data_IF_951204928759
#
_entry.id   IF_951204928759
#
_cell.length_a   1.000
_cell.length_b   1.000
_cell.length_c   1.000
_cell.angle_alpha   90.00
_cell.angle_beta   90.00
_cell.angle_gamma   90.00
#
_symmetry.space_group_name_H-M   'P 1'
#
loop_
_entity.id
_entity.type
_entity.pdbx_description
1 polymer ?
#
# COMPACT_ATOMS: atom_id res chain seq x y z
N UNK A 1 7.32 -12.90 -17.94
CA UNK A 1 6.30 -12.89 -17.41
C UNK A 1 6.01 -14.51 -16.70
N UNK A 2 5.48 -14.36 -15.33
CA UNK A 2 4.92 -15.70 -15.33
C UNK A 2 3.38 -15.31 -14.30
N UNK A 3 2.50 -16.44 -15.20
CA UNK A 3 1.75 -16.44 -14.50
C UNK A 3 0.76 -14.43 -15.17
N UNK A 4 0.82 -13.75 -15.71
CA UNK A 4 0.83 -12.36 -15.73
C UNK A 4 1.55 -11.38 -14.58
N UNK A 5 2.45 -12.28 -14.06
CA UNK A 5 2.96 -11.34 -12.97
C UNK A 5 5.02 -10.85 -13.87
N UNK A 6 5.06 -9.48 -13.70
CA UNK A 6 6.34 -9.02 -14.10
C UNK A 6 7.00 -9.45 -12.64
N UNK A 7 8.23 -10.24 -12.86
CA UNK A 7 8.97 -10.41 -11.87
C UNK A 7 10.39 -8.95 -11.97
N UNK A 8 11.11 -8.72 -11.39
CA UNK A 8 12.22 -7.39 -11.40
C UNK A 8 12.82 -7.49 -10.47
N UNK A 9 14.37 -8.14 -10.60
CA UNK A 9 15.30 -8.45 -9.92
C UNK A 9 16.18 -7.19 -9.89
N UNK A 10 16.98 -7.25 -8.25
CA UNK A 10 17.89 -5.90 -7.82
C UNK A 10 18.70 -6.22 -8.98
N UNK A 11 19.45 -5.39 -8.94
CA UNK A 11 21.31 -5.61 -9.49
C UNK A 11 21.89 -6.55 -8.29
N UNK A 12 23.49 -7.12 -8.60
CA UNK A 12 24.29 -7.27 -7.24
C UNK A 12 24.54 -5.51 -6.42
N UNK A 13 24.70 -5.63 -5.50
CA UNK A 13 25.27 -4.64 -4.42
C UNK A 13 24.10 -3.37 -4.55
N UNK A 14 22.47 -3.90 -5.34
CA UNK A 14 21.26 -2.64 -4.95
C UNK A 14 20.56 -3.23 -4.11
N UNK A 15 20.20 -2.30 -3.48
CA UNK A 15 18.92 -2.73 -2.47
C UNK A 15 17.83 -2.28 -3.65
N UNK A 16 17.04 -3.54 -3.22
CA UNK A 16 15.47 -3.62 -3.61
C UNK A 16 15.07 -2.27 -3.55
N UNK A 17 14.76 -1.58 -2.07
CA UNK A 17 14.01 -0.35 -1.49
C UNK A 17 14.76 0.79 -3.17
N UNK A 18 15.58 1.11 -2.99
CA UNK A 18 15.94 1.67 -4.18
C UNK A 18 15.62 1.35 -5.73
N UNK A 19 15.53 0.56 -5.78
CA UNK A 19 15.14 -0.16 -7.34
C UNK A 19 13.63 0.39 -7.00
N UNK A 20 12.92 0.28 -6.26
CA UNK A 20 11.25 0.26 -6.26
C UNK A 20 11.12 2.16 -6.49
N UNK A 21 12.17 3.11 -5.04
CA UNK A 21 12.19 3.92 -5.47
C UNK A 21 12.09 4.94 -6.55
N UNK A 22 12.79 4.28 -7.19
CA UNK A 22 13.77 4.49 -9.15
C UNK A 22 12.60 4.30 -9.50
N UNK A 23 11.83 3.45 -9.77
CA UNK A 23 10.98 2.58 -10.35
C UNK A 23 9.46 4.17 -10.64
N UNK A 24 9.03 4.15 -9.38
CA UNK A 24 7.68 5.17 -9.05
C UNK A 24 7.93 6.45 -9.03
N UNK A 25 9.63 6.89 -8.99
CA UNK A 25 10.01 8.09 -9.39
C UNK A 25 10.20 9.04 -11.00
N UNK A 26 10.84 7.53 -10.93
CA UNK A 26 11.04 7.76 -13.23
C UNK A 26 9.39 7.33 -13.62
N UNK A 27 8.83 7.12 -13.57
CA UNK A 27 7.44 6.95 -14.26
C UNK A 27 6.07 8.19 -13.91
N UNK A 28 5.73 9.04 -14.92
CA UNK A 28 4.82 9.83 -14.54
C UNK A 28 3.54 9.15 -14.44
N UNK A 29 3.30 7.97 -14.23
CA UNK A 29 2.20 7.34 -13.82
C UNK A 29 1.90 6.93 -12.06
N UNK A 30 0.74 6.99 -11.84
CA UNK A 30 0.01 6.97 -10.73
C UNK A 30 0.34 5.30 -10.27
N UNK A 31 1.23 5.24 -9.22
CA UNK A 31 1.60 3.38 -9.04
C UNK A 31 0.89 3.24 -7.63
N UNK A 32 -0.19 2.01 -7.54
CA UNK A 32 -0.31 2.09 -6.36
C UNK A 32 1.23 0.92 -5.47
N UNK A 33 1.75 0.97 -4.61
CA UNK A 33 2.70 0.46 -4.04
C UNK A 33 2.52 -0.40 -2.54
N UNK A 34 2.42 -1.68 -2.70
CA UNK A 34 1.95 -2.52 -1.40
C UNK A 34 3.77 -2.66 -0.94
N UNK A 35 3.29 -2.45 0.71
CA UNK A 35 4.77 -2.69 1.35
C UNK A 35 4.42 -2.42 2.87
N UNK A 36 5.48 -2.97 3.78
CA UNK A 36 5.42 -3.02 4.93
C UNK A 36 6.55 -1.93 5.86
N UNK A 37 7.43 -1.20 4.89
CA UNK A 37 8.33 -0.84 5.06
C UNK A 37 8.57 0.82 4.90
N UNK A 38 8.40 1.65 6.10
CA UNK A 38 8.61 2.60 6.61
C UNK A 38 9.06 3.89 5.51
N UNK A 39 10.16 3.40 5.19
CA UNK A 39 10.86 4.26 4.09
C UNK A 39 10.57 4.36 2.51
N UNK A 40 9.85 3.33 2.08
CA UNK A 40 9.09 3.28 1.17
C UNK A 40 7.65 3.83 1.22
N UNK A 41 6.89 4.05 1.90
CA UNK A 41 5.73 4.58 2.36
C UNK A 41 6.25 5.95 2.21
N UNK A 42 7.45 6.30 3.09
CA UNK A 42 7.04 7.40 2.92
C UNK A 42 7.65 8.34 1.78
N UNK A 43 8.35 7.62 0.61
CA UNK A 43 8.98 8.07 -0.38
C UNK A 43 7.59 8.03 -1.21
N UNK A 44 6.69 6.99 -1.50
CA UNK A 44 5.62 6.62 -2.32
C UNK A 44 4.91 7.85 -2.08
N UNK A 45 4.59 8.66 -0.64
CA UNK A 45 3.36 9.50 -0.22
C UNK A 45 4.18 10.81 -0.91
N UNK A 46 5.41 11.19 -0.93
CA UNK A 46 6.40 12.43 -1.38
C UNK A 46 6.57 12.43 -3.19
N UNK A 47 5.87 11.06 -3.44
CA UNK A 47 5.51 10.58 -5.53
C UNK A 47 4.32 10.63 -5.93
N UNK A 48 3.49 11.02 -6.69
CA UNK A 48 2.25 10.70 -7.17
C UNK A 48 2.03 9.25 -6.97
N UNK A 49 2.37 8.40 -5.86
CA UNK A 49 1.68 7.05 -5.54
C UNK A 49 1.23 6.98 -4.70
N UNK A 50 0.43 6.01 -4.34
CA UNK A 50 -0.53 5.32 -3.08
C UNK A 50 0.02 4.36 -2.36
N UNK A 51 0.55 4.38 -0.56
CA UNK A 51 1.20 3.04 -0.53
C UNK A 51 0.12 2.46 0.49
N UNK A 52 0.19 1.38 0.25
CA UNK A 52 -0.64 0.08 0.80
C UNK A 52 0.43 -0.77 1.78
N UNK A 53 -0.78 -1.12 3.15
CA UNK A 53 -0.43 -2.01 3.75
C UNK A 53 -0.34 -3.42 3.07
N UNK A 54 0.99 -4.35 3.87
CA UNK A 54 0.61 -5.74 3.10
C UNK A 54 -0.60 -5.89 3.73
N UNK A 55 -0.98 -6.17 4.90
CA UNK A 55 -2.13 -6.41 5.77
C UNK A 55 -3.57 -6.08 4.86
N UNK A 56 -3.44 -4.56 4.59
CA UNK A 56 -4.33 -4.78 3.47
C UNK A 56 -4.82 -4.71 2.41
N UNK A 57 -3.83 -5.46 1.46
CA UNK A 57 -3.67 -5.53 0.19
C UNK A 57 -3.66 -7.38 0.50
N UNK A 58 -3.22 -7.94 1.41
CA UNK A 58 -4.00 -9.59 1.87
C UNK A 58 -5.01 -9.86 1.86
N UNK A 59 -5.92 -9.19 2.60
CA UNK A 59 -7.35 -9.26 2.81
C UNK A 59 -7.92 -9.20 2.01
N UNK A 60 -7.87 -7.54 0.83
CA UNK A 60 -8.21 -7.31 -0.63
C UNK A 60 -7.95 -8.62 -1.18
N UNK A 61 -6.91 -9.17 -1.16
CA UNK A 61 -6.99 -10.45 -2.36
C UNK A 61 -8.04 -11.72 -1.91
N UNK A 62 -7.61 -12.01 -0.32
CA UNK A 62 -8.40 -13.15 0.09
C UNK A 62 -10.28 -12.59 -0.02
N UNK A 63 -10.38 -11.84 0.09
CA UNK A 63 -12.02 -11.13 -0.21
C UNK A 63 -12.21 -11.46 -1.86
N UNK A 64 -11.34 -11.53 -2.36
CA UNK A 64 -11.70 -11.63 -3.84
C UNK A 64 -11.60 -13.12 -4.08
N UNK A 65 -10.64 -13.61 -3.69
CA UNK A 65 -10.96 -14.91 -3.44
C UNK A 65 -12.08 -15.60 -3.07
N UNK A 66 -13.52 -16.73 -3.51
CA UNK A 66 -14.47 -17.02 -2.72
C UNK A 66 -13.57 -18.00 -1.66
N UNK A 67 -13.30 -17.26 -0.86
CA UNK A 67 -12.91 -17.98 0.63
C UNK A 67 -13.98 -18.04 1.52
N UNK A 68 -14.38 -18.91 2.32
CA UNK A 68 -15.63 -19.43 3.53
C UNK A 68 -15.21 -19.15 4.62
N UNK A 69 -14.98 -17.70 4.93
CA UNK A 69 -14.93 -16.91 6.10
C UNK A 69 -15.14 -15.83 6.03
N UNK A 70 -16.26 -15.30 6.60
CA UNK A 70 -16.91 -14.30 6.84
C UNK A 70 -16.64 -14.25 8.30
N UNK A 71 -16.53 -13.29 9.04
CA UNK A 71 -16.50 -13.09 10.68
C UNK A 71 -15.09 -13.00 11.00
N UNK A 72 -14.47 -11.73 11.07
CA UNK A 72 -14.10 -11.34 12.09
C UNK A 72 -13.18 -10.08 12.18
N UNK A 73 -14.58 -9.17 12.67
CA UNK A 73 -13.99 -7.63 13.29
C UNK A 73 -13.15 -8.03 14.21
N UNK A 74 -11.65 -7.14 14.01
CA UNK A 74 -10.68 -7.39 15.02
C UNK A 74 -9.76 -5.94 14.63
N UNK A 75 -9.85 -5.45 15.41
CA UNK A 75 -8.47 -3.72 15.43
C UNK A 75 -6.91 -4.44 15.88
N UNK A 76 -5.94 -4.62 14.79
CA UNK A 76 -4.75 -5.11 14.96
C UNK A 76 -4.08 -3.79 14.27
N UNK A 77 -3.47 -2.65 15.14
CA UNK A 77 -2.91 -2.67 15.59
C UNK A 77 -0.87 -2.80 15.09
N UNK A 78 -1.14 -2.69 13.61
CA UNK A 78 0.32 -2.12 13.03
C UNK A 78 -0.35 -1.30 11.71
N UNK A 79 -1.41 -0.59 11.58
CA UNK A 79 -1.32 0.83 11.12
C UNK A 79 -0.47 1.65 12.06
N UNK A 80 0.39 2.37 11.24
CA UNK A 80 0.78 3.59 11.37
C UNK A 80 -0.04 4.73 12.11
N UNK A 81 0.13 4.74 13.49
CA UNK A 81 -1.09 5.98 13.96
C UNK A 81 -0.83 6.80 13.25
N UNK A 82 -0.86 8.03 12.84
CA UNK A 82 -1.15 9.46 12.59
C UNK A 82 -1.17 9.57 13.82
N UNK A 83 -0.26 11.21 14.38
CA UNK A 83 -0.48 11.57 15.63
C UNK A 83 -2.06 12.12 15.61
N UNK A 84 -2.85 11.68 16.57
CA UNK A 84 -4.09 12.33 16.41
C UNK A 84 -4.47 13.55 16.44
N UNK A 85 -4.67 14.02 15.31
CA UNK A 85 -5.09 15.85 14.98
C UNK A 85 -6.26 16.12 15.65
N UNK A 86 -6.66 16.68 16.30
CA UNK A 86 -7.41 17.15 17.12
C UNK A 86 -8.36 18.23 16.83
N UNK A 87 -9.62 17.05 16.16
CA UNK A 87 -10.66 17.25 15.13
C UNK A 87 -11.34 16.29 14.92
N UNK A 88 -12.92 16.67 14.49
CA UNK A 88 -13.92 15.95 14.62
C UNK A 88 -13.79 14.32 13.77
N UNK A 89 -13.74 13.10 14.87
CA UNK A 89 -12.80 11.99 14.87
C UNK A 89 -13.38 11.26 13.95
N UNK A 90 -14.78 11.56 13.14
CA UNK A 90 -15.30 10.79 11.92
C UNK A 90 -14.97 11.33 10.49
N UNK A 91 -14.45 12.17 10.28
CA UNK A 91 -13.90 13.20 9.08
C UNK A 91 -12.53 12.32 8.91
N UNK A 92 -13.11 11.19 8.05
CA UNK A 92 -11.67 10.48 7.27
C UNK A 92 -10.67 11.57 7.12
N UNK A 93 -9.01 10.97 6.96
CA UNK A 93 -8.33 12.05 6.50
C UNK A 93 -8.39 12.22 5.14
N UNK A 94 -7.69 13.40 4.31
CA UNK A 94 -7.33 13.09 2.85
C UNK A 94 -6.47 11.78 1.94
N UNK A 95 -5.61 11.19 3.15
CA UNK A 95 -5.21 10.37 3.23
C UNK A 95 -5.86 8.77 2.99
N UNK A 96 -6.56 8.32 4.43
CA UNK A 96 -7.53 7.65 4.38
C UNK A 96 -8.58 7.51 3.06
N UNK A 97 -8.96 8.58 2.17
CA UNK A 97 -10.00 8.77 1.22
C UNK A 97 -9.56 8.35 0.26
N UNK A 98 -7.85 8.67 -0.13
CA UNK A 98 -7.16 7.94 -1.18
C UNK A 98 -7.08 7.08 -0.95
N UNK A 99 -6.49 5.95 0.37
CA UNK A 99 -6.27 4.78 0.44
C UNK A 99 -7.65 3.64 0.23
N UNK A 100 -8.69 4.46 0.41
CA UNK A 100 -10.16 3.76 0.15
C UNK A 100 -10.42 3.46 -1.58
N UNK A 101 -9.64 5.15 -2.23
CA UNK A 101 -9.90 4.91 -3.48
C UNK A 101 -9.08 3.85 -4.21
N UNK A 102 -7.85 3.72 -3.56
CA UNK A 102 -6.52 3.18 -4.43
C UNK A 102 -7.63 1.32 -4.40
N UNK A 103 -8.13 1.36 -3.03
CA UNK A 103 -8.59 -0.49 -3.06
C UNK A 103 -9.28 -0.54 -3.52
N UNK A 104 -10.19 0.63 -3.72
CA UNK A 104 -11.51 -0.02 -4.31
C UNK A 104 -11.42 -0.27 -6.12
N UNK A 105 -10.38 -0.03 -6.40
CA UNK A 105 -9.73 -0.41 -7.93
C UNK A 105 -8.99 -1.53 -7.96
N UNK A 106 -8.93 -1.86 -7.08
CA UNK A 106 -7.74 -3.57 -6.97
C UNK A 106 -8.83 -4.86 -7.11
#
# INVERSE_FOLDING_TARGET
>A
MIGGIKVIYSRIGEKADSVIKRIISSDRREWIVVTSDRDIVNHAWTTASIPVSTGNFLKAVERKIPSYFDEEENDDSDEYMEPRRKGNPRKLSKKEKAIRRALSKL
#
